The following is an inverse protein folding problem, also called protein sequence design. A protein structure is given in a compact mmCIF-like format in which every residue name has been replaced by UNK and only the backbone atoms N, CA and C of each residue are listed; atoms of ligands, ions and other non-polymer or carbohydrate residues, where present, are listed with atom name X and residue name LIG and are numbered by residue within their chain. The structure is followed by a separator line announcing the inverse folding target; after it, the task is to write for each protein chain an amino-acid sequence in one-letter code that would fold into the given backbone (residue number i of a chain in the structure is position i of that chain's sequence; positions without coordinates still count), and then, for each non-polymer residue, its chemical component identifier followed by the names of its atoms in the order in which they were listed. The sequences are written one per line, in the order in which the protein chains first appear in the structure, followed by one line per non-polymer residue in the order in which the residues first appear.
data_IF_016669000469
#
_entry.id   IF_016669000469
#
_cell.length_a   1.000
_cell.length_b   1.000
_cell.length_c   1.000
_cell.angle_alpha   90.00
_cell.angle_beta   90.00
_cell.angle_gamma   90.00
#
_symmetry.space_group_name_H-M   'P 1'
#
loop_
_entity.id
_entity.type
_entity.pdbx_description
1 polymer ?
#
# COMPACT_ATOMS: atom_id res chain seq x y z
N UNK A 1 -8.60 13.55 -15.26
CA UNK A 1 -9.94 14.93 -14.99
C UNK A 1 -10.26 14.56 -13.57
N UNK A 2 -10.52 15.60 -12.63
CA UNK A 2 -10.91 15.74 -11.57
C UNK A 2 -12.37 16.35 -11.53
N UNK A 3 -13.30 16.06 -10.94
CA UNK A 3 -14.46 16.20 -10.74
C UNK A 3 -14.87 16.46 -9.03
N UNK A 4 -15.12 17.87 -8.59
CA UNK A 4 -15.71 17.88 -6.77
C UNK A 4 -17.26 18.17 -6.96
N UNK A 5 -17.67 18.03 -6.16
CA UNK A 5 -19.61 18.14 -6.13
C UNK A 5 -20.63 17.92 -7.75
N UNK A 6 -19.55 17.16 -8.87
CA UNK A 6 -19.92 17.17 -10.36
C UNK A 6 -19.32 18.19 -11.22
N UNK A 7 -18.78 18.94 -10.79
CA UNK A 7 -17.39 20.19 -11.21
C UNK A 7 -16.16 19.55 -11.96
N UNK A 8 -16.16 19.97 -13.04
CA UNK A 8 -14.56 19.80 -13.22
C UNK A 8 -13.51 20.91 -12.51
N UNK A 9 -12.64 20.16 -12.00
CA UNK A 9 -12.01 21.65 -11.49
C UNK A 9 -10.39 20.88 -11.59
N UNK A 10 -9.81 22.01 -11.32
CA UNK A 10 -7.85 21.96 -11.59
C UNK A 10 -7.49 21.94 -9.95
N UNK A 11 -6.65 20.98 -9.53
CA UNK A 11 -6.22 21.14 -8.52
C UNK A 11 -5.57 22.17 -7.64
N UNK A 12 -5.29 23.49 -8.04
CA UNK A 12 -4.58 24.40 -7.86
C UNK A 12 -6.45 25.15 -7.25
N UNK A 13 -7.75 25.19 -7.74
CA UNK A 13 -8.42 25.39 -7.32
C UNK A 13 -9.49 24.78 -6.25
N UNK A 14 -8.58 23.47 -5.93
CA UNK A 14 -9.53 22.82 -4.53
C UNK A 14 -9.11 23.47 -2.96
N UNK A 15 -9.88 23.76 -2.46
CA UNK A 15 -9.19 24.46 -1.06
C UNK A 15 -9.04 23.60 -0.23
N UNK A 16 -7.48 23.74 0.60
CA UNK A 16 -6.56 23.23 1.33
C UNK A 16 -5.40 22.66 0.48
N UNK A 17 -5.55 22.65 -0.81
CA UNK A 17 -4.57 21.87 -1.96
C UNK A 17 -3.32 22.93 -1.60
N UNK A 18 -3.40 23.85 -1.54
CA UNK A 18 -2.32 25.26 -1.20
C UNK A 18 -1.53 24.90 -0.02
N UNK A 19 -2.43 24.08 1.27
CA UNK A 19 -1.76 23.79 1.91
C UNK A 19 -0.87 22.21 2.34
N UNK A 20 -0.89 21.58 1.69
CA UNK A 20 -0.41 20.39 1.21
C UNK A 20 1.20 20.73 0.95
N UNK A 21 1.97 19.96 1.60
CA UNK A 21 3.10 19.67 1.28
C UNK A 21 3.44 19.19 -0.36
N UNK A 22 4.79 19.59 -0.55
CA UNK A 22 5.57 19.32 -1.95
C UNK A 22 4.86 18.00 -2.43
N UNK A 23 5.25 16.76 -2.12
CA UNK A 23 5.28 15.75 -2.14
C UNK A 23 3.62 15.43 -2.85
N UNK A 24 3.04 15.95 -1.59
CA UNK A 24 1.48 15.88 -1.46
C UNK A 24 0.93 16.82 -2.78
N UNK A 25 1.36 17.47 -3.07
CA UNK A 25 1.11 18.52 -4.26
C UNK A 25 1.59 17.61 -5.45
N UNK A 26 2.42 17.00 -5.93
CA UNK A 26 2.68 15.80 -7.17
C UNK A 26 1.57 14.63 -6.96
N UNK A 27 1.84 14.15 -5.98
CA UNK A 27 0.36 13.07 -6.28
C UNK A 27 -0.90 14.01 -6.27
N UNK A 28 -0.96 15.07 -6.37
CA UNK A 28 -2.49 15.56 -6.48
C UNK A 28 -2.42 15.85 -8.19
N UNK A 29 -1.39 16.64 -8.46
CA UNK A 29 -0.89 16.74 -10.08
C UNK A 29 -0.81 15.96 -10.88
N UNK A 30 -0.36 14.91 -10.34
CA UNK A 30 -0.13 13.15 -11.42
C UNK A 30 -1.92 12.67 -11.58
N UNK A 31 -2.66 13.03 -10.48
CA UNK A 31 -4.06 12.29 -10.43
C UNK A 31 -4.66 13.41 -11.27
N UNK A 32 -4.59 15.08 -11.29
CA UNK A 32 -4.99 15.40 -12.71
C UNK A 32 -4.87 15.23 -14.33
N UNK A 33 -3.27 14.80 -14.50
CA UNK A 33 -2.62 14.68 -15.62
C UNK A 33 -2.88 13.48 -16.10
N UNK A 34 -3.80 12.35 -14.89
CA UNK A 34 -4.06 11.35 -15.28
C UNK A 34 -5.65 11.11 -16.21
N UNK A 35 -5.40 10.23 -17.41
CA UNK A 35 -6.02 9.85 -17.98
C UNK A 35 -7.50 9.39 -17.62
N UNK A 36 -7.57 8.61 -16.75
CA UNK A 36 -8.58 8.82 -15.58
C UNK A 36 -9.36 9.65 -15.05
N UNK A 37 -10.39 10.06 -14.71
CA UNK A 37 -12.16 10.56 -14.14
C UNK A 37 -12.14 9.89 -13.26
N UNK A 38 -11.54 10.95 -11.74
CA UNK A 38 -12.23 11.12 -10.78
C UNK A 38 -13.27 11.95 -10.06
N UNK A 39 -14.29 11.16 -9.16
CA UNK A 39 -15.21 12.18 -8.64
C UNK A 39 -15.40 11.76 -7.17
N UNK A 40 -15.28 13.15 -6.36
CA UNK A 40 -15.28 13.67 -5.18
C UNK A 40 -16.66 14.32 -4.87
N UNK A 41 -17.53 14.05 -3.95
CA UNK A 41 -18.42 14.64 -3.15
C UNK A 41 -17.97 16.12 -2.85
N UNK A 42 -16.83 16.24 -2.15
CA UNK A 42 -16.40 17.47 -1.24
C UNK A 42 -14.58 17.75 -1.70
N UNK A 43 -14.31 18.55 -1.42
CA UNK A 43 -12.74 18.93 -1.56
C UNK A 43 -11.89 17.67 -0.74
N UNK A 44 -12.45 17.60 0.68
CA UNK A 44 -12.05 16.75 1.87
C UNK A 44 -11.91 15.68 0.96
N UNK A 45 -12.70 14.83 0.59
CA UNK A 45 -11.86 13.70 0.17
C UNK A 45 -10.90 13.49 -1.46
N UNK A 46 -11.35 14.32 -1.74
CA UNK A 46 -9.69 14.77 -3.01
C UNK A 46 -8.21 14.89 -2.23
N UNK A 47 -8.56 15.69 -0.64
CA UNK A 47 -7.51 15.83 -0.18
C UNK A 47 -6.78 14.69 0.40
N UNK A 48 -7.89 14.01 1.18
CA UNK A 48 -7.47 12.69 1.69
C UNK A 48 -6.74 11.30 1.30
N UNK A 49 -7.43 11.25 -0.34
CA UNK A 49 -6.75 10.45 -1.57
C UNK A 49 -5.26 10.84 -1.53
N UNK A 50 -5.27 11.93 -1.74
CA UNK A 50 -4.02 12.55 -1.84
C UNK A 50 -2.94 12.63 -0.72
N UNK A 51 -3.11 12.84 0.46
CA UNK A 51 -2.60 12.23 1.84
C UNK A 51 -2.38 10.87 2.10
N UNK A 52 -3.38 10.21 1.80
CA UNK A 52 -3.51 8.66 2.12
C UNK A 52 -2.67 7.81 0.51
N UNK A 53 -2.23 8.18 -0.41
CA UNK A 53 -1.83 8.13 -1.45
C UNK A 53 -0.04 8.20 -0.97
N UNK A 54 0.32 9.75 -0.33
CA UNK A 54 1.84 10.00 -0.19
C UNK A 54 2.33 9.35 1.35
N UNK A 55 0.79 9.16 2.06
CA UNK A 55 1.17 8.02 2.81
C UNK A 55 1.80 6.50 2.64
N UNK A 56 0.90 5.83 1.80
CA UNK A 56 1.15 4.38 1.16
C UNK A 56 2.47 4.60 0.88
N UNK A 57 2.87 5.62 -0.42
CA UNK A 57 4.34 5.76 -1.06
C UNK A 57 5.64 5.53 0.45
N UNK A 58 5.12 6.57 1.60
CA UNK A 58 5.83 6.55 2.75
C UNK A 58 6.34 5.33 3.33
N UNK A 59 4.84 4.43 3.51
CA UNK A 59 5.09 3.48 4.00
C UNK A 59 5.84 2.37 3.37
N UNK A 60 5.87 2.25 1.80
CA UNK A 60 6.79 1.45 1.47
C UNK A 60 8.23 1.69 0.82
N UNK A 61 9.00 2.89 1.13
CA UNK A 61 10.05 3.52 1.87
C UNK A 61 10.46 3.09 3.20
N UNK A 62 9.41 3.23 4.01
CA UNK A 62 9.56 2.56 5.50
C UNK A 62 9.84 1.29 5.20
N UNK A 63 8.82 0.00 5.15
CA UNK A 63 9.14 -0.83 4.76
C UNK A 63 10.17 -1.38 4.54
N UNK A 64 11.06 -1.07 3.23
CA UNK A 64 12.23 -1.02 2.71
C UNK A 64 13.42 -0.60 3.60
N UNK A 65 13.31 0.28 4.50
CA UNK A 65 14.47 0.88 5.16
C UNK A 65 14.11 -0.10 6.85
N UNK A 66 13.10 -0.90 6.55
CA UNK A 66 12.70 -0.99 8.43
C UNK A 66 13.51 -2.50 8.63
N UNK A 67 14.44 -2.84 7.64
CA UNK A 67 15.23 -4.28 7.31
C UNK A 67 14.04 -5.64 7.87
N UNK A 68 12.71 -5.66 7.74
CA UNK A 68 12.02 -6.90 7.48
C UNK A 68 12.16 -7.49 6.02
N UNK A 69 12.40 -8.84 6.71
CA UNK A 69 12.91 -9.80 5.21
C UNK A 69 11.90 -10.63 5.01
N UNK A 70 11.62 -10.89 3.43
CA UNK A 70 10.87 -12.06 2.67
C UNK A 70 11.11 -13.26 3.98
N UNK A 71 10.07 -14.14 4.14
CA UNK A 71 9.44 -15.09 4.25
C UNK A 71 8.32 -16.06 3.24
N UNK A 72 8.52 -17.41 3.52
CA UNK A 72 7.33 -17.66 3.10
C UNK A 72 6.27 -17.66 4.50
N UNK A 73 5.22 -18.42 4.23
CA UNK A 73 4.46 -18.55 5.95
C UNK A 73 4.73 -19.43 6.31
N UNK A 74 5.36 -20.49 6.07
CA UNK A 74 5.76 -21.32 6.73
C UNK A 74 7.43 -21.10 7.56
N UNK A 75 7.84 -20.00 7.01
CA UNK A 75 9.28 -19.63 7.81
C UNK A 75 8.72 -18.39 8.24
N UNK A 76 7.36 -17.74 8.42
CA UNK A 76 7.24 -16.55 9.00
C UNK A 76 7.42 -15.92 10.55
N UNK A 77 7.83 -14.93 10.66
CA UNK A 77 8.36 -14.17 12.24
C UNK A 77 7.65 -13.01 12.70
N UNK A 78 7.37 -13.09 13.53
CA UNK A 78 6.62 -11.97 14.16
C UNK A 78 7.22 -11.55 15.30
N UNK A 79 6.70 -10.21 16.10
CA UNK A 79 7.50 -9.89 17.18
C UNK A 79 6.57 -10.14 18.34
N UNK A 80 6.64 -11.16 19.16
CA UNK A 80 6.01 -12.00 20.48
C UNK A 80 4.99 -10.94 21.04
N UNK A 81 5.90 -9.78 21.56
CA UNK A 81 5.16 -8.39 22.52
C UNK A 81 4.00 -8.38 21.77
N UNK A 82 3.88 -7.99 20.53
CA UNK A 82 2.18 -7.28 20.10
C UNK A 82 1.77 -8.85 18.85
N UNK A 83 2.73 -9.68 18.21
CA UNK A 83 1.87 -10.68 17.42
C UNK A 83 2.03 -12.17 17.75
N UNK A 84 0.54 -12.99 17.98
CA UNK A 84 0.27 -14.51 17.59
C UNK A 84 1.11 -14.76 16.38
N UNK A 85 2.25 -15.51 16.22
CA UNK A 85 2.16 -16.74 14.80
C UNK A 85 1.17 -17.54 15.23
N UNK A 86 0.42 -17.43 14.00
CA UNK A 86 -0.62 -18.76 13.74
C UNK A 86 -0.01 -19.88 13.09
N UNK A 87 -0.56 -21.08 13.04
CA UNK A 87 -0.11 -22.33 12.89
C UNK A 87 0.17 -22.27 11.26
N UNK A 88 -0.61 -21.30 10.44
CA UNK A 88 -1.23 -21.16 9.17
C UNK A 88 0.39 -19.97 8.80
N UNK A 89 1.07 -19.75 9.67
CA UNK A 89 2.14 -18.41 9.51
C UNK A 89 1.35 -17.15 9.39
N UNK A 90 -0.08 -16.88 9.55
CA UNK A 90 -0.79 -15.61 9.93
C UNK A 90 0.06 -14.99 11.05
N UNK A 91 -0.31 -13.65 11.18
CA UNK A 91 -0.38 -12.57 12.69
C UNK A 91 -1.06 -12.28 13.54
N UNK A 92 -1.39 -13.15 13.98
CA UNK A 92 -2.78 -12.55 14.74
C UNK A 92 -2.64 -11.91 16.43
N UNK A 93 -3.25 -10.25 15.70
CA UNK A 93 -2.80 -8.98 17.30
C UNK A 93 -3.71 -9.94 18.44
N UNK A 94 -2.27 -9.68 19.37
CA UNK A 94 -2.36 -9.94 20.93
C UNK A 94 -3.73 -9.24 21.44
N UNK A 95 -4.40 -9.33 22.18
CA UNK A 95 -6.10 -8.70 22.84
C UNK A 95 -5.49 -7.81 23.50
N UNK A 96 -3.95 -7.77 23.90
CA UNK A 96 -3.61 -6.92 25.02
C UNK A 96 -2.93 -5.55 24.55
N UNK A 97 -2.55 -5.99 23.12
CA UNK A 97 -1.73 -4.99 22.16
C UNK A 97 -2.36 -3.88 21.17
N UNK A 98 -2.42 -2.72 21.31
CA UNK A 98 -3.01 -1.73 20.69
C UNK A 98 -2.56 -1.76 19.26
N UNK A 99 -3.18 -1.76 18.36
CA UNK A 99 -3.03 -1.92 16.96
C UNK A 99 -2.32 -1.15 16.09
N UNK A 100 -2.36 0.36 16.32
CA UNK A 100 -1.23 1.46 16.01
C UNK A 100 0.40 0.72 16.36
N UNK A 101 0.35 0.92 17.69
CA UNK A 101 1.56 0.55 18.09
C UNK A 101 2.05 -0.99 17.45
N UNK A 102 1.05 -2.18 17.57
CA UNK A 102 1.61 -2.84 16.95
C UNK A 102 2.20 -3.16 15.14
N UNK A 103 1.19 -2.46 14.51
CA UNK A 103 1.42 -2.39 13.37
C UNK A 103 2.92 -1.08 13.01
N UNK A 104 3.19 -0.07 13.92
CA UNK A 104 4.31 0.63 14.03
C UNK A 104 5.21 0.04 14.42
N UNK A 105 4.99 -1.03 14.92
CA UNK A 105 6.29 -2.07 15.92
C UNK A 105 7.17 -2.64 14.33
N UNK A 106 6.45 -3.09 13.43
CA UNK A 106 6.70 -3.69 11.85
C UNK A 106 8.04 -2.74 11.60
N UNK A 107 7.72 -1.14 11.39
CA UNK A 107 8.29 -0.59 10.51
C UNK A 107 9.76 -0.22 11.56
N UNK A 108 9.22 -0.32 13.24
CA UNK A 108 10.69 -0.15 13.87
C UNK A 108 11.58 -0.61 14.36
N UNK A 109 10.97 -1.90 14.11
CA UNK A 109 11.89 -3.20 14.65
C UNK A 109 11.54 -4.34 13.34
N UNK A 110 12.07 -3.63 12.20
CA UNK A 110 11.15 -4.44 11.43
C UNK A 110 12.36 -5.69 11.01
N UNK A 111 13.93 -5.94 11.83
CA UNK A 111 14.08 -7.33 11.66
C UNK A 111 13.65 -8.29 12.52
N UNK A 112 13.07 -7.99 13.35
CA UNK A 112 12.01 -9.56 14.05
C UNK A 112 11.07 -9.87 13.47
N UNK A 113 10.72 -8.99 12.15
CA UNK A 113 9.47 -9.59 11.15
C UNK A 113 10.40 -10.31 10.17
N UNK A 114 9.49 -11.24 9.71
CA UNK A 114 9.55 -12.00 8.20
C UNK A 114 8.51 -12.40 7.33
N UNK A 115 7.85 -12.15 6.27
CA UNK A 115 6.41 -12.04 5.87
C UNK A 115 6.84 -12.07 4.54
N UNK A 116 5.63 -12.92 3.79
CA UNK A 116 5.61 -12.77 2.37
C UNK A 116 5.09 -11.31 1.95
N UNK A 117 5.48 -11.43 0.57
CA UNK A 117 5.10 -9.71 -0.41
C UNK A 117 3.20 -9.49 -0.22
N UNK A 118 2.81 -10.48 -0.50
CA UNK A 118 1.22 -10.17 -0.18
C UNK A 118 0.76 -9.59 1.34
N UNK A 119 1.33 -10.21 2.02
CA UNK A 119 0.91 -9.40 3.53
C UNK A 119 1.99 -8.08 3.87
N UNK A 120 3.01 -8.43 2.94
CA UNK A 120 3.76 -7.05 3.19
C UNK A 120 2.89 -5.55 2.39
N UNK A 121 1.95 -5.96 1.61
CA UNK A 121 1.07 -5.03 0.87
C UNK A 121 0.11 -4.60 2.13
N UNK A 122 -0.76 -5.41 2.50
CA UNK A 122 -1.31 -5.35 3.32
C UNK A 122 -1.19 -4.28 5.22
N UNK A 123 0.02 -4.63 5.39
CA UNK A 123 0.65 -4.11 6.29
C UNK A 123 1.38 -2.78 5.86
N UNK A 124 1.48 -2.59 4.94
CA UNK A 124 1.75 -1.32 4.15
C UNK A 124 0.68 -0.17 3.66
N UNK A 125 -0.29 -0.75 3.83
CA UNK A 125 -2.17 -0.25 3.81
C UNK A 125 -2.38 0.08 5.25
N UNK A 126 -2.37 -0.76 6.03
CA UNK A 126 -2.49 -0.88 7.53
C UNK A 126 -1.36 0.92 7.86
N UNK A 127 -0.45 0.63 7.27
CA UNK A 127 0.48 1.88 7.82
C UNK A 127 -0.22 3.16 7.32
N UNK A 128 -0.12 2.71 5.80
CA UNK A 128 -1.08 4.56 5.39
C UNK A 128 -1.95 4.74 6.01
N UNK A 129 -2.88 4.15 6.62
CA UNK A 129 -4.01 4.38 6.98
C UNK A 129 -3.82 4.99 7.90
N UNK A 130 -3.13 4.32 9.07
CA UNK A 130 -2.37 4.73 10.41
C UNK A 130 -1.97 6.16 10.42
N UNK A 131 -1.07 6.32 9.55
CA UNK A 131 -0.97 7.70 9.19
C UNK A 131 -1.85 9.25 8.74
N UNK A 132 -2.71 8.25 8.46
CA UNK A 132 -4.18 9.52 7.69
C UNK A 132 -4.76 9.84 9.08
N UNK A 133 -5.25 8.45 9.38
CA UNK A 133 -6.74 8.72 10.32
C UNK A 133 -6.15 9.06 12.28
N UNK A 134 -4.63 8.93 12.21
CA UNK A 134 -4.13 9.04 13.08
C UNK A 134 -4.57 7.55 14.17
N UNK A 135 -3.54 7.68 15.00
CA UNK A 135 -4.01 5.89 16.27
C UNK A 135 -5.08 6.25 16.93
N UNK A 136 -6.02 7.29 17.28
CA UNK A 136 -7.01 6.99 18.37
C UNK A 136 -8.38 6.34 17.20
N UNK A 137 -8.24 6.59 15.91
CA UNK A 137 -9.18 6.41 15.13
C UNK A 137 -8.88 4.78 14.62
N UNK A 138 -7.66 4.29 13.95
CA UNK A 138 -6.99 3.51 13.94
C UNK A 138 -7.50 2.24 15.18
N UNK A 139 -7.14 2.53 16.13
CA UNK A 139 -6.82 1.08 17.27
C UNK A 139 -8.24 1.61 17.37
N UNK A 140 -9.28 1.99 17.03
CA UNK A 140 -11.03 1.63 16.89
C UNK A 140 -11.46 1.05 15.87
N UNK A 141 -11.15 1.18 14.96
CA UNK A 141 -11.63 0.85 13.37
C UNK A 141 -10.71 -0.87 13.56
N UNK A 142 -9.46 -0.98 13.58
CA UNK A 142 -8.85 -1.75 13.36
C UNK A 142 -8.37 -2.99 14.28
N UNK A 143 -8.95 -3.40 15.45
CA UNK A 143 -9.15 -4.04 16.22
C UNK A 143 -9.16 -5.68 16.37
N UNK A 144 -8.36 -6.36 17.16
CA UNK A 144 -8.24 -7.89 16.36
C UNK A 144 -7.59 -8.40 15.00
N UNK A 145 -6.65 -7.51 14.35
CA UNK A 145 -5.87 -8.12 13.16
C UNK A 145 -5.14 -9.21 12.77
N UNK A 146 -5.37 -9.36 11.76
CA UNK A 146 -4.82 -10.87 11.41
C UNK A 146 -4.19 -10.53 10.17
N UNK A 147 -2.97 -10.48 10.16
CA UNK A 147 -2.14 -10.19 8.69
C UNK A 147 -1.74 -11.89 7.97
N UNK A 148 -2.40 -12.10 7.13
CA UNK A 148 -2.24 -12.74 6.83
C UNK A 148 -2.75 -13.06 5.11
N UNK A 149 -1.57 -13.39 3.78
CA UNK A 149 -2.38 -12.91 2.57
C UNK A 149 -2.49 -11.49 2.34
N UNK A 150 -3.38 -11.81 1.72
CA UNK A 150 -4.87 -10.48 1.55
C UNK A 150 -6.19 -10.53 2.44
N UNK A 151 -5.59 -10.99 3.55
CA UNK A 151 -6.63 -11.33 4.30
C UNK A 151 -6.77 -9.65 5.04
N UNK A 152 -8.02 -9.15 5.24
CA UNK A 152 -8.04 -7.44 5.33
C UNK A 152 -9.41 -7.46 6.65
N UNK A 153 -8.94 -6.30 7.37
CA UNK A 153 -10.11 -5.68 7.96
C UNK A 153 -11.10 -5.20 6.62
N UNK A 154 -12.53 -5.45 6.79
CA UNK A 154 -13.25 -4.99 5.76
C UNK A 154 -13.21 -2.89 5.66
N UNK A 155 -12.35 -2.55 7.12
CA UNK A 155 -12.39 -1.01 7.19
C UNK A 155 -11.26 -0.47 6.06
N UNK A 156 -10.32 -1.15 6.00
CA UNK A 156 -9.52 -1.40 4.63
C UNK A 156 -9.48 -0.93 3.56
N UNK A 157 -10.93 -1.48 3.01
CA UNK A 157 -11.66 -0.83 1.76
C UNK A 157 -11.00 -1.32 0.17
N UNK A 158 -10.49 -2.55 0.39
CA UNK A 158 -9.02 -2.14 -0.70
C UNK A 158 -10.49 -2.68 -2.12
N UNK A 159 -9.78 -1.84 -3.28
CA UNK A 159 -10.76 -2.29 -4.54
C UNK A 159 -10.06 -3.14 -5.39
N UNK A 160 -10.91 -3.69 -6.62
CA UNK A 160 -9.44 -3.71 -8.19
C UNK A 160 -10.27 -2.69 -9.12
N UNK A 161 -9.32 -2.38 -9.50
CA UNK A 161 -9.71 -1.53 -10.56
C UNK A 161 -9.20 -2.39 -12.26
N UNK A 162 -10.09 -2.81 -13.42
CA UNK A 162 -9.57 -3.33 -14.34
C UNK A 162 -8.44 -2.92 -15.14
N UNK A 163 -8.59 -1.47 -15.46
CA UNK A 163 -7.28 -0.80 -15.88
C UNK A 163 -7.18 0.45 -15.69
N UNK A 164 -6.07 1.14 -15.37
CA UNK A 164 -6.29 2.56 -15.38
C UNK A 164 -4.86 3.18 -15.96
N UNK A 165 -4.64 4.13 -14.99
CA UNK A 165 -3.18 5.11 -15.36
C UNK A 165 -2.18 4.61 -13.82
N UNK A 166 -1.09 3.91 -13.97
CA UNK A 166 -0.54 3.80 -12.32
C UNK A 166 -0.16 5.24 -11.64
N UNK A 167 -0.74 5.17 -10.50
CA UNK A 167 -0.37 6.32 -9.86
C UNK A 167 0.26 5.91 -8.28
N UNK A 168 1.01 7.09 -8.06
CA UNK A 168 1.93 6.77 -6.65
C UNK A 168 0.21 5.88 -5.62
N UNK A 169 0.61 5.39 -4.96
CA UNK A 169 0.51 4.54 -4.25
C UNK A 169 -0.48 3.22 -4.38
N UNK A 170 -1.00 3.25 -5.82
CA UNK A 170 -1.56 1.66 -6.58
C UNK A 170 -0.42 0.96 -5.73
N UNK A 171 -1.05 -0.46 -5.92
CA UNK A 171 -0.58 -1.67 -5.71
C UNK A 171 -0.80 -2.35 -7.04
N UNK A 172 0.53 -2.77 -7.76
CA UNK A 172 0.38 -3.53 -9.06
C UNK A 172 1.03 -4.84 -9.28
N UNK A 173 0.73 -5.79 -10.17
CA UNK A 173 1.36 -7.18 -10.29
C UNK A 173 1.98 -6.97 -11.46
N UNK A 174 3.16 -8.12 -11.01
CA UNK A 174 3.94 -8.10 -12.36
C UNK A 174 3.63 -10.21 -12.17
N UNK A 175 3.18 -10.71 -13.23
CA UNK A 175 3.39 -11.96 -13.31
C UNK A 175 4.06 -12.65 -14.26
N UNK A 176 4.76 -14.06 -13.69
CA UNK A 176 6.01 -14.71 -13.95
C UNK A 176 4.75 -15.77 -14.15
N UNK A 177 4.54 -16.21 -15.45
CA UNK A 177 3.53 -17.20 -15.70
C UNK A 177 4.52 -18.48 -16.42
N UNK A 178 5.73 -18.85 -16.21
CA UNK A 178 6.41 -20.15 -16.00
C UNK A 178 7.40 -20.06 -15.24
N UNK A 179 7.12 -19.55 -14.08
CA UNK A 179 7.98 -19.59 -13.31
C UNK A 179 8.11 -20.94 -12.91
N UNK A 180 9.84 -21.46 -12.01
CA UNK A 180 9.87 -22.89 -11.81
C UNK A 180 8.59 -23.45 -10.68
N UNK A 181 8.48 -24.81 -10.85
CA UNK A 181 7.57 -24.74 -10.43
C UNK A 181 8.09 -25.49 -8.56
N UNK A 182 9.57 -25.47 -8.24
CA UNK A 182 9.37 -25.77 -7.34
C UNK A 182 9.78 -24.72 -6.29
N UNK A 183 9.49 -23.30 -6.90
CA UNK A 183 9.66 -22.20 -6.10
C UNK A 183 8.52 -21.42 -6.15
N UNK A 184 6.97 -21.58 -5.98
CA UNK A 184 6.00 -21.29 -6.26
C UNK A 184 5.75 -19.39 -5.80
N UNK A 185 6.62 -19.15 -4.89
CA UNK A 185 6.91 -17.61 -4.23
C UNK A 185 7.40 -17.12 -5.49
N UNK A 186 7.83 -17.46 -6.50
CA UNK A 186 8.59 -16.98 -8.22
C UNK A 186 7.33 -16.86 -8.68
N UNK A 187 6.08 -17.07 -9.04
CA UNK A 187 4.95 -16.50 -9.91
C UNK A 187 4.62 -15.46 -10.26
N UNK A 188 5.25 -14.50 -9.01
CA UNK A 188 4.78 -12.82 -9.49
C UNK A 188 5.09 -11.83 -8.84
N UNK A 189 4.87 -10.89 -8.57
CA UNK A 189 5.34 -9.89 -7.22
C UNK A 189 4.45 -8.90 -7.56
N UNK A 190 3.89 -8.52 -5.91
CA UNK A 190 3.43 -7.09 -5.76
C UNK A 190 4.25 -6.13 -5.61
N UNK A 191 3.55 -4.97 -6.12
CA UNK A 191 4.48 -3.75 -6.06
C UNK A 191 3.90 -2.43 -5.43
N UNK A 192 4.47 -1.58 -4.72
CA UNK A 192 3.56 -0.62 -4.70
C UNK A 192 4.07 0.70 -5.75
N UNK A 193 3.94 1.43 -6.34
CA UNK A 193 4.15 2.52 -7.04
C UNK A 193 4.28 3.34 -6.39
N UNK A 194 6.05 3.95 -6.31
CA UNK A 194 6.26 5.30 -5.55
C UNK A 194 6.45 6.22 -6.53
N UNK A 195 5.48 6.37 -8.21
CA UNK A 195 5.78 7.60 -8.58
C UNK A 195 7.35 7.41 -9.49
N UNK A 196 6.95 8.29 -10.67
CA UNK A 196 8.19 8.62 -11.11
C UNK A 196 8.81 7.17 -12.07
N UNK A 197 8.05 6.38 -12.24
CA UNK A 197 8.43 4.73 -12.69
C UNK A 197 8.99 3.60 -12.03
N UNK A 198 9.42 4.73 -10.91
CA UNK A 198 9.68 3.22 -9.44
C UNK A 198 8.93 2.35 -8.50
N UNK A 199 9.00 0.98 -8.33
CA UNK A 199 8.13 0.37 -7.57
C UNK A 199 8.92 -0.07 -6.63
N UNK A 200 8.01 -0.70 -5.56
CA UNK A 200 8.96 -1.21 -4.24
C UNK A 200 7.79 -3.19 -3.87
N UNK A 201 8.28 -3.92 -4.31
CA UNK A 201 8.64 -5.24 -3.80
C UNK A 201 9.30 -5.86 -3.15
N UNK A 202 8.22 -6.06 -1.93
CA UNK A 202 8.80 -7.12 -0.62
C UNK A 202 9.63 -8.12 -0.79
N UNK A 203 10.64 -8.11 -0.99
CA UNK A 203 11.74 -9.80 -0.74
C UNK A 203 12.62 -8.76 -2.63
N UNK A 204 12.51 -8.12 -3.18
CA UNK A 204 12.74 -7.91 -4.37
C UNK A 204 13.53 -6.65 -4.56
N UNK A 205 12.93 -5.47 -3.57
CA UNK A 205 13.16 -4.11 -3.43
C UNK A 205 13.07 -2.96 -4.48
N UNK A 206 13.67 -1.85 -4.51
CA UNK A 206 13.26 -1.00 -5.76
C UNK A 206 13.73 -0.82 -6.88
N UNK A 207 12.85 -0.75 -7.68
CA UNK A 207 13.07 -0.97 -9.33
C UNK A 207 12.07 -0.35 -10.00
N UNK A 208 12.16 0.01 -11.65
CA UNK A 208 11.88 -0.42 -12.64
C UNK A 208 10.78 -1.79 -12.58
N UNK A 209 9.74 -1.36 -13.72
CA UNK A 209 8.67 -2.75 -13.90
C UNK A 209 9.97 -3.53 -14.98
N UNK A 210 10.87 -3.08 -15.70
CA UNK A 210 11.63 -3.68 -16.24
C UNK A 210 12.58 -4.41 -15.56
N UNK A 211 13.04 -3.71 -14.65
CA UNK A 211 14.26 -4.43 -13.60
C UNK A 211 13.70 -5.52 -12.57
N UNK A 212 11.99 -5.47 -12.55
CA UNK A 212 11.14 -6.93 -11.64
C UNK A 212 11.56 -7.43 -12.63
N UNK A 213 10.86 -7.28 -13.73
CA UNK A 213 10.77 -8.62 -15.21
C UNK A 213 11.86 -9.39 -15.50
N UNK A 214 13.13 -8.49 -14.75
CA UNK A 214 14.43 -9.46 -15.24
C UNK A 214 14.59 -9.93 -14.16
N UNK A 215 14.38 -10.00 -13.09
CA UNK A 215 14.40 -10.66 -11.89
C UNK A 215 13.86 -11.75 -11.79
N UNK A 216 12.60 -11.52 -12.50
CA UNK A 216 11.22 -13.09 -12.10
C UNK A 216 11.58 -13.37 -13.29
N UNK A 217 12.32 -13.20 -14.69
CA UNK A 217 12.45 -14.49 -15.55
C UNK A 217 13.68 -15.13 -15.35
N UNK A 218 14.75 -14.81 -14.67
CA UNK A 218 15.47 -15.19 -14.07
C UNK A 218 15.40 -16.67 -13.13
N UNK A 219 14.08 -17.00 -12.48
CA UNK A 219 13.24 -17.72 -11.57
C UNK A 219 12.12 -18.61 -12.94
N UNK A 220 12.16 -18.61 -13.84
CA UNK A 220 11.75 -19.34 -14.79
C UNK A 220 11.83 -20.93 -14.87
N UNK A 221 11.05 -21.53 -14.93
CA UNK A 221 11.53 -22.96 -15.99
C UNK A 221 12.44 -23.13 -16.64
N UNK A 222 13.22 -24.36 -16.80
CA UNK A 222 14.28 -24.36 -18.28
C UNK A 222 13.53 -24.37 -19.45
N UNK A 223 13.83 -23.85 -20.21
CA UNK A 223 12.86 -23.69 -21.75
C UNK A 223 12.01 -22.80 -21.83
N UNK A 224 11.27 -22.03 -20.79
CA UNK A 224 10.24 -21.12 -20.65
C UNK A 224 10.28 -19.65 -21.97
N UNK A 225 9.36 -19.57 -22.13
CA UNK A 225 9.17 -18.73 -23.73
C UNK A 225 8.37 -17.91 -23.88
N UNK A 226 7.95 -17.67 -22.41
CA UNK A 226 6.55 -16.25 -21.85
C UNK A 226 7.40 -15.89 -20.87
N UNK A 227 7.93 -14.54 -21.15
CA UNK A 227 8.27 -13.70 -19.98
C UNK A 227 7.50 -13.12 -19.13
N UNK A 228 7.79 -12.74 -18.11
CA UNK A 228 6.86 -12.60 -17.07
C UNK A 228 6.73 -11.05 -17.77
N UNK A 229 5.21 -10.34 -16.72
CA UNK A 229 4.61 -9.15 -17.37
C UNK A 229 3.84 -8.02 -16.37
N UNK A 230 3.49 -7.17 -16.88
CA UNK A 230 2.50 -6.37 -15.56
C UNK A 230 1.68 -6.86 -16.15
N UNK A 231 0.55 -7.10 -15.19
CA UNK A 231 -1.20 -7.36 -15.26
C UNK A 231 -1.34 -5.62 -15.32
N UNK A 232 -2.65 -5.56 -16.84
CA UNK A 232 -3.80 -4.69 -16.33
C UNK A 232 -4.43 -4.08 -14.94
N UNK A 233 -4.71 -5.43 -14.28
CA UNK A 233 -5.43 -4.77 -12.74
C UNK A 233 -4.56 -4.04 -11.89
N UNK A 234 -4.74 -2.57 -11.54
CA UNK A 234 -4.97 -1.88 -10.34
C UNK A 234 -5.25 -2.51 -8.49
N UNK A 235 -4.46 -2.50 -7.56
CA UNK A 235 -5.55 -2.69 -6.44
C UNK A 235 -4.80 -1.67 -5.77
N UNK A 236 -6.01 -0.90 -5.36
CA UNK A 236 -6.06 0.59 -4.32
C UNK A 236 -6.81 0.97 -3.48
N UNK A 237 -6.96 1.60 -2.68
CA UNK A 237 -8.16 1.67 -1.55
C UNK A 237 -9.21 2.81 -1.55
N UNK A 238 -10.22 2.21 -1.58
CA UNK A 238 -11.73 3.13 -1.68
C UNK A 238 -11.79 4.88 -1.16
N UNK A 239 -10.68 5.38 -1.24
CA UNK A 239 -10.10 6.30 -0.96
C UNK A 239 -11.86 7.91 -0.40
N UNK A 240 -12.39 7.29 -1.66
CA UNK A 240 -14.01 8.15 -0.86
C UNK A 240 -14.93 7.50 0.22
N UNK A 241 -14.67 6.28 0.17
CA UNK A 241 -15.37 6.03 1.53
C UNK A 241 -14.16 5.89 2.43
N UNK A 242 -13.63 5.87 2.73
CA UNK A 242 -12.27 5.65 3.88
C UNK A 242 -12.57 7.44 4.35
N UNK A 243 -12.24 7.96 3.46
CA UNK A 243 -12.06 9.74 3.78
C UNK A 243 -13.35 9.36 5.30
N UNK A 244 -14.46 8.99 5.24
CA UNK A 244 -15.47 8.69 6.54
C UNK A 244 -15.03 8.73 7.48
N UNK A 245 -13.91 7.94 7.77
CA UNK A 245 -13.27 8.23 8.85
C UNK A 245 -12.91 9.70 9.75
N UNK A 246 -12.38 10.31 8.70
CA UNK A 246 -12.09 11.55 9.27
C UNK A 246 -12.99 12.71 9.28
N UNK A 247 -14.29 12.68 9.97
CA UNK A 247 -15.57 13.85 9.71
C UNK A 247 -15.15 15.22 10.35
N UNK A 248 -13.87 15.63 10.38
CA UNK A 248 -13.93 16.69 10.78
C UNK A 248 -12.68 17.63 10.03
N UNK A 249 -12.54 18.83 9.65
CA UNK A 249 -11.53 19.47 8.59
C UNK A 249 -9.87 19.61 9.11
N UNK A 250 -9.03 18.57 8.40
CA UNK A 250 -8.08 18.76 7.63
C UNK A 250 -6.61 19.18 9.05
N UNK A 251 -6.85 19.72 10.01
CA UNK A 251 -5.75 19.98 11.32
C UNK A 251 -5.08 19.19 11.34
N UNK A 252 -5.35 17.70 11.17
CA UNK A 252 -4.20 16.82 11.68
C UNK A 252 -3.39 16.20 10.25
N UNK A 253 -3.97 15.89 9.74
CA UNK A 253 -3.50 15.84 8.34
C UNK A 253 -2.25 17.17 7.49
N UNK A 254 -2.23 18.06 8.25
CA UNK A 254 -1.23 19.60 7.22
C UNK A 254 -0.27 19.41 8.41
N UNK A 255 -0.17 18.93 9.65
CA UNK A 255 1.08 19.13 11.01
C UNK A 255 1.64 17.96 10.55
N UNK A 256 2.82 18.32 9.16
CA UNK A 256 4.27 17.40 10.07
C UNK A 256 4.16 16.52 10.14
N UNK A 257 4.82 15.16 9.30
CA UNK A 257 5.15 14.02 9.50
C UNK A 257 6.44 14.60 10.25
N UNK A 258 7.08 14.37 11.69
CA UNK A 258 8.62 14.10 12.44
C UNK A 258 8.94 12.33 12.61
#
# INVERSE_FOLDING_TARGET
MIFVNGYPVKTAQISGFSSLTSTQKQVGEKLEKSRESFYYTSPHQFLFEVVMRTNIVAAANAMRDSGAGFATFVNSRCNPQYWRRTAYGGFLLRSDARPSDAISDIFINGKRYGFECTTAIMIMMYKAILETIGAGMFDQLFNGLLLYSTEHDEDLQIIAVPSGDSLPGDVRYVKNPEHHPNTPQWQGENLIDLGNGQFFGHGIGTGTIGEVIDVLNQKRMPGATVSAFLTAEIIRPNYRLMSEYTRHPIRRLLGGVI
#
